data_IF_781800287838
#
_entry.id   IF_781800287838
#
_cell.length_a   1.000
_cell.length_b   1.000
_cell.length_c   1.000
_cell.angle_alpha   90.00
_cell.angle_beta   90.00
_cell.angle_gamma   90.00
#
_symmetry.space_group_name_H-M   'P 1'
#
loop_
_entity.id
_entity.type
_entity.pdbx_description
1 polymer ?
#
# COMPACT_ATOMS: atom_id res chain seq x y z
N UNK A 1 -27.59 18.69 -11.20
CA UNK A 1 -26.27 18.73 -11.72
C UNK A 1 -24.72 19.30 -11.15
N UNK A 2 -24.02 17.81 -10.67
CA UNK A 2 -23.22 18.19 -10.01
C UNK A 2 -21.76 17.55 -10.90
N UNK A 3 -21.41 18.92 -11.03
CA UNK A 3 -19.75 18.66 -12.29
C UNK A 3 -18.56 18.16 -11.52
N UNK A 4 -18.46 16.76 -11.50
CA UNK A 4 -17.28 16.21 -11.23
C UNK A 4 -16.34 16.86 -11.79
N UNK A 5 -15.63 17.31 -10.85
CA UNK A 5 -14.54 17.81 -11.18
C UNK A 5 -13.33 16.62 -10.92
N UNK A 6 -13.31 16.09 -11.99
CA UNK A 6 -12.15 14.88 -12.54
C UNK A 6 -10.68 15.79 -12.40
N UNK A 7 -9.95 15.46 -10.57
CA UNK A 7 -8.65 16.04 -10.28
C UNK A 7 -8.11 15.16 -11.57
N UNK A 8 -7.09 16.21 -12.42
CA UNK A 8 -5.89 15.81 -12.91
C UNK A 8 -4.66 14.97 -12.35
N UNK A 9 -4.79 15.25 -11.24
CA UNK A 9 -3.65 15.10 -10.19
C UNK A 9 -3.90 13.42 -9.96
N UNK A 10 -4.29 12.80 -10.29
CA UNK A 10 -4.61 11.03 -10.11
C UNK A 10 -3.90 10.28 -11.20
N UNK A 11 -3.76 10.98 -12.54
CA UNK A 11 -2.88 10.00 -13.64
C UNK A 11 -1.40 10.23 -13.42
N UNK A 12 -0.84 11.64 -13.09
CA UNK A 12 0.43 11.51 -13.25
C UNK A 12 1.36 10.64 -12.37
N UNK A 13 1.10 9.59 -11.30
CA UNK A 13 2.12 8.87 -10.74
C UNK A 13 2.32 7.24 -11.62
N UNK A 14 1.15 6.81 -12.51
CA UNK A 14 0.52 6.10 -12.73
C UNK A 14 0.97 6.17 -14.27
N UNK A 15 1.17 7.71 -15.11
CA UNK A 15 1.69 7.99 -15.84
C UNK A 15 3.58 7.96 -16.04
N UNK A 16 3.80 8.36 -15.28
CA UNK A 16 5.08 8.49 -14.56
C UNK A 16 5.78 6.55 -14.80
N UNK A 17 5.27 6.50 -13.66
CA UNK A 17 5.60 4.57 -13.18
C UNK A 17 5.58 3.82 -14.67
N UNK A 18 4.50 4.44 -15.64
CA UNK A 18 4.23 3.96 -17.15
C UNK A 18 5.43 4.01 -18.18
N UNK A 19 5.34 5.75 -18.16
CA UNK A 19 6.72 6.20 -18.95
C UNK A 19 8.21 5.33 -18.16
N UNK A 20 8.45 5.04 -17.26
CA UNK A 20 9.49 4.81 -16.49
C UNK A 20 9.45 3.53 -16.93
N UNK A 21 8.53 2.60 -17.24
CA UNK A 21 8.34 1.29 -17.30
C UNK A 21 8.50 0.98 -18.89
N UNK A 22 7.97 2.07 -19.85
CA UNK A 22 7.80 2.08 -21.33
C UNK A 22 9.42 2.40 -21.73
N UNK A 23 10.24 3.37 -21.03
CA UNK A 23 11.52 3.99 -21.30
C UNK A 23 12.70 2.76 -20.91
N UNK A 24 12.37 1.94 -20.01
CA UNK A 24 13.53 0.99 -19.46
C UNK A 24 13.24 -0.04 -21.42
N UNK A 25 13.07 -0.63 -21.92
CA UNK A 25 12.59 -1.55 -23.01
C UNK A 25 13.90 -0.40 -24.07
N UNK A 26 13.14 1.14 -24.22
CA UNK A 26 14.51 1.57 -25.12
C UNK A 26 15.32 2.17 -24.45
N UNK A 27 15.66 2.17 -23.75
CA UNK A 27 16.76 2.39 -23.00
C UNK A 27 17.90 0.94 -22.57
N UNK A 28 17.12 0.24 -23.06
CA UNK A 28 17.91 -1.20 -23.86
C UNK A 28 18.80 -1.20 -25.35
N UNK A 29 18.28 -0.13 -25.74
CA UNK A 29 18.77 0.10 -27.06
C UNK A 29 19.56 0.71 -27.88
N UNK A 30 20.28 1.62 -26.25
CA UNK A 30 22.19 1.90 -26.75
C UNK A 30 22.37 2.24 -24.92
N UNK A 31 23.71 1.52 -25.42
CA UNK A 31 24.50 1.26 -23.81
C UNK A 31 25.51 1.74 -23.82
N UNK A 32 25.06 3.63 -23.84
CA UNK A 32 25.89 4.64 -23.41
C UNK A 32 25.61 5.34 -22.43
N UNK A 33 24.59 5.55 -21.98
CA UNK A 33 24.33 6.60 -20.96
C UNK A 33 23.14 5.89 -19.93
N UNK A 34 23.11 5.55 -18.93
CA UNK A 34 22.18 5.02 -17.80
C UNK A 34 22.21 6.13 -16.92
N UNK A 35 23.44 7.17 -17.14
CA UNK A 35 23.11 8.22 -15.71
C UNK A 35 21.74 9.06 -16.04
N UNK A 36 21.06 9.71 -16.87
CA UNK A 36 19.53 10.43 -16.79
C UNK A 36 18.76 9.76 -16.55
N UNK A 37 18.56 8.33 -16.81
CA UNK A 37 17.39 7.53 -16.16
C UNK A 37 17.73 7.37 -14.52
N UNK A 38 18.82 7.16 -14.09
CA UNK A 38 18.64 6.73 -12.68
C UNK A 38 19.18 8.38 -11.76
N UNK A 39 19.55 9.07 -12.42
CA UNK A 39 18.91 10.52 -12.50
C UNK A 39 17.46 11.44 -12.10
N UNK A 40 16.86 10.44 -12.79
CA UNK A 40 15.11 10.95 -13.05
C UNK A 40 14.90 10.12 -12.02
N UNK A 41 15.15 8.76 -12.30
CA UNK A 41 14.49 7.99 -11.40
C UNK A 41 14.76 8.48 -9.39
N UNK A 42 15.94 9.16 -9.24
CA UNK A 42 16.15 9.23 -8.05
C UNK A 42 15.85 10.47 -7.85
N UNK A 43 15.29 11.59 -8.48
CA UNK A 43 14.26 12.62 -8.31
C UNK A 43 13.01 12.64 -8.35
N UNK A 44 12.39 11.66 -9.16
CA UNK A 44 11.08 10.57 -8.14
C UNK A 44 11.11 10.05 -7.49
N UNK A 45 11.85 9.26 -6.99
CA UNK A 45 12.02 8.73 -5.17
C UNK A 45 12.00 9.76 -4.70
N UNK A 46 12.71 10.96 -4.76
CA UNK A 46 12.96 12.18 -3.51
C UNK A 46 11.49 12.65 -3.72
N UNK A 47 10.56 12.96 -4.37
CA UNK A 47 9.74 13.93 -4.82
C UNK A 47 8.68 12.98 -4.15
N UNK A 48 8.32 11.71 -4.10
CA UNK A 48 7.93 10.66 -4.03
C UNK A 48 7.81 10.19 -2.38
N UNK A 49 8.84 10.50 -1.64
CA UNK A 49 9.27 10.69 -0.67
C UNK A 49 9.14 11.91 0.37
N UNK A 50 9.36 12.79 -0.73
CA UNK A 50 8.64 14.24 0.09
C UNK A 50 7.15 14.68 0.17
N UNK A 51 6.52 14.10 -0.72
CA UNK A 51 5.08 14.22 -0.51
C UNK A 51 4.63 13.11 0.44
N UNK A 52 5.24 11.92 0.61
CA UNK A 52 5.08 10.64 1.84
C UNK A 52 5.63 11.70 2.99
N UNK A 53 6.20 12.38 3.55
CA UNK A 53 6.58 12.97 4.47
C UNK A 53 5.54 14.11 4.69
N UNK A 54 5.43 14.86 4.31
CA UNK A 54 4.22 15.94 4.14
C UNK A 54 2.75 15.63 4.03
N UNK A 55 2.81 14.30 3.73
CA UNK A 55 1.22 14.09 3.79
C UNK A 55 1.09 14.14 4.92
N UNK A 56 2.06 13.64 6.36
CA UNK A 56 1.57 12.97 7.77
C UNK A 56 0.93 11.62 7.92
N UNK A 57 0.71 11.14 7.14
CA UNK A 57 -0.17 9.75 6.69
C UNK A 57 0.35 8.92 7.68
N UNK A 58 -0.43 7.90 8.47
CA UNK A 58 0.12 6.39 9.34
C UNK A 58 0.24 5.86 8.41
N UNK A 59 -1.04 5.57 7.62
CA UNK A 59 -0.36 4.49 6.27
C UNK A 59 0.83 4.80 5.51
N UNK A 60 0.51 5.72 5.22
CA UNK A 60 1.99 5.99 4.62
C UNK A 60 3.60 5.89 5.32
N UNK A 61 3.49 5.50 6.24
CA UNK A 61 4.76 6.34 6.95
C UNK A 61 5.03 4.25 7.65
N UNK A 62 3.67 3.68 7.73
CA UNK A 62 3.82 2.39 8.07
C UNK A 62 3.97 1.76 7.07
N UNK A 63 3.76 2.27 5.68
CA UNK A 63 4.20 1.49 3.99
C UNK A 63 5.41 1.53 4.02
N UNK A 64 6.05 2.69 3.92
CA UNK A 64 7.87 3.54 3.86
C UNK A 64 8.73 2.17 4.90
N UNK A 65 7.73 1.71 6.27
CA UNK A 65 8.70 1.06 7.00
C UNK A 65 8.95 -0.68 6.75
N UNK A 66 7.32 -1.15 6.11
CA UNK A 66 7.26 -1.96 5.41
C UNK A 66 8.28 -1.90 4.60
N UNK A 67 8.46 -1.06 3.56
CA UNK A 67 8.59 -1.32 1.91
C UNK A 67 10.60 -1.30 2.79
N UNK A 68 11.06 -0.61 3.39
CA UNK A 68 12.33 -0.72 4.15
C UNK A 68 12.72 -1.83 4.85
N UNK A 69 11.88 -2.77 5.34
CA UNK A 69 11.99 -4.30 6.20
C UNK A 69 12.14 -4.87 4.72
N UNK A 70 11.18 -5.02 4.16
CA UNK A 70 11.73 -5.76 2.58
C UNK A 70 12.81 -5.67 2.10
N UNK A 71 13.11 -4.45 1.30
CA UNK A 71 14.44 -3.94 0.80
C UNK A 71 15.86 -4.88 2.02
N UNK A 72 15.46 -4.78 3.12
CA UNK A 72 16.90 -4.69 3.92
C UNK A 72 16.64 -6.56 4.16
N UNK A 73 15.70 -7.04 4.08
CA UNK A 73 15.50 -8.52 4.15
C UNK A 73 16.17 -8.92 2.54
N UNK A 74 16.18 -8.29 1.64
CA UNK A 74 17.07 -8.82 0.44
C UNK A 74 18.25 -8.84 0.14
N UNK A 75 18.66 -7.55 0.82
CA UNK A 75 20.10 -7.03 0.84
C UNK A 75 21.04 -7.86 2.06
N UNK A 76 20.14 -8.66 2.93
CA UNK A 76 20.93 -9.20 3.99
C UNK A 76 20.54 -11.11 3.78
N UNK A 77 19.93 -10.70 2.65
CA UNK A 77 19.76 -12.61 2.19
C UNK A 77 21.09 -13.52 1.95
N UNK A 78 22.29 -13.05 1.80
CA UNK A 78 23.74 -13.54 1.76
C UNK A 78 24.70 -13.63 3.36
N UNK A 79 23.24 -12.92 4.17
CA UNK A 79 23.89 -12.97 5.77
C UNK A 79 23.14 -14.36 6.56
N UNK A 80 23.82 -14.82 7.46
CA UNK A 80 23.46 -16.02 8.73
C UNK A 80 22.14 -16.02 8.76
N UNK A 81 20.90 -16.52 9.26
CA UNK A 81 19.72 -16.50 9.31
C UNK A 81 19.87 -15.74 10.77
N UNK A 82 19.96 -15.82 11.99
CA UNK A 82 20.45 -15.10 13.25
C UNK A 82 20.98 -13.49 13.16
N UNK A 83 21.73 -13.15 12.04
CA UNK A 83 22.16 -11.96 11.99
C UNK A 83 21.01 -10.54 11.15
N UNK A 84 20.43 -11.58 9.71
CA UNK A 84 19.36 -11.30 9.16
C UNK A 84 18.52 -10.99 10.04
N UNK A 85 17.79 -11.85 11.49
CA UNK A 85 16.77 -11.34 12.04
C UNK A 85 16.70 -10.39 13.05
N UNK A 86 18.26 -10.17 13.59
CA UNK A 86 18.71 -9.19 14.75
C UNK A 86 18.70 -7.76 13.75
N UNK A 87 18.92 -7.60 12.27
CA UNK A 87 18.85 -6.55 11.62
C UNK A 87 17.46 -6.32 11.58
N UNK A 88 16.64 -7.13 10.86
CA UNK A 88 15.22 -6.80 11.03
C UNK A 88 14.16 -6.74 12.13
N UNK A 89 15.03 -7.28 13.02
CA UNK A 89 14.31 -6.79 14.63
C UNK A 89 14.70 -5.26 15.20
N UNK A 90 15.85 -4.99 14.72
CA UNK A 90 16.51 -3.58 15.24
C UNK A 90 16.16 -2.43 14.31
N UNK A 91 16.17 -2.75 13.36
CA UNK A 91 15.62 -1.49 11.90
C UNK A 91 14.09 -1.56 12.31
N UNK A 92 13.21 -2.48 12.59
CA UNK A 92 11.57 -2.15 13.04
C UNK A 92 11.48 -1.67 14.48
N UNK A 93 12.22 -2.09 15.03
CA UNK A 93 12.05 -1.33 16.25
C UNK A 93 13.34 0.08 16.36
N UNK A 94 14.07 0.46 15.90
CA UNK A 94 13.94 1.69 15.79
C UNK A 94 13.20 2.77 14.50
N UNK A 95 12.71 2.42 13.88
CA UNK A 95 11.68 2.66 12.71
C UNK A 95 10.37 3.15 14.17
N UNK A 96 10.27 2.02 14.67
CA UNK A 96 8.90 2.28 15.66
C UNK A 96 9.08 3.97 16.64
N UNK A 97 10.19 3.43 17.36
CA UNK A 97 10.52 4.46 18.50
C UNK A 97 11.15 5.70 17.53
N UNK A 98 11.18 6.03 16.07
CA UNK A 98 11.13 7.30 15.38
C UNK A 98 10.01 7.65 15.11
N UNK A 99 9.34 7.09 14.84
CA UNK A 99 7.89 7.31 14.20
C UNK A 99 6.85 8.05 15.58
N UNK A 100 7.25 6.97 16.91
CA UNK A 100 6.73 7.60 18.18
C UNK A 100 7.36 8.79 18.50
N UNK A 101 8.80 8.98 18.22
CA UNK A 101 9.61 10.15 18.67
C UNK A 101 9.28 11.57 17.94
N UNK A 102 9.18 11.37 16.49
CA UNK A 102 8.00 12.35 15.62
C UNK A 102 6.73 12.69 16.19
N UNK A 103 5.96 11.57 16.56
CA UNK A 103 4.82 12.20 16.39
C UNK A 103 4.60 12.77 18.23
N UNK A 104 5.60 12.16 18.85
CA UNK A 104 5.80 13.27 20.64
C UNK A 104 6.28 14.66 20.21
N UNK A 105 7.21 14.92 19.58
CA UNK A 105 7.95 16.29 19.45
C UNK A 105 7.61 17.03 18.54
N UNK A 106 6.47 16.98 17.23
CA UNK A 106 5.83 17.69 16.14
C UNK A 106 4.42 17.91 16.37
N UNK A 107 3.90 17.34 17.78
CA UNK A 107 2.75 17.32 18.26
C UNK A 107 1.27 17.03 17.20
N UNK A 108 1.81 16.84 16.51
CA UNK A 108 1.19 16.42 14.87
C UNK A 108 -0.31 15.78 15.25
N UNK A 109 -1.58 15.75 15.71
CA UNK A 109 -2.54 15.31 15.61
C UNK A 109 -2.89 13.99 14.69
N UNK A 110 -2.55 14.27 13.56
CA UNK A 110 -2.26 13.21 12.34
C UNK A 110 -1.74 11.98 12.80
N UNK A 111 -0.88 12.26 13.64
CA UNK A 111 0.54 11.06 14.05
C UNK A 111 -0.23 10.33 15.20
N UNK A 112 -0.98 10.90 15.95
CA UNK A 112 -1.37 10.47 17.39
C UNK A 112 -2.18 9.41 17.26
N UNK A 113 -1.85 7.86 17.64
CA UNK A 113 -2.67 6.67 17.51
C UNK A 113 -4.40 6.53 17.65
N UNK A 114 -4.18 7.53 18.95
CA UNK A 114 -5.64 7.84 19.82
C UNK A 114 -6.24 8.88 19.18
N UNK A 115 -5.71 9.56 18.43
CA UNK A 115 -6.91 11.22 17.60
C UNK A 115 -8.11 10.41 16.98
N UNK A 116 -8.87 11.74 17.33
CA UNK A 116 -10.18 11.82 16.22
C UNK A 116 -10.13 10.54 15.02
N UNK A 117 -9.29 11.05 14.20
CA UNK A 117 -9.48 10.04 13.28
C UNK A 117 -9.59 8.75 13.00
N UNK A 118 -8.20 8.31 14.52
CA UNK A 118 -8.46 6.69 14.41
C UNK A 118 -9.67 6.14 15.06
N UNK A 119 -10.51 7.09 15.81
CA UNK A 119 -11.06 6.97 16.60
C UNK A 119 -12.50 6.13 16.02
N UNK A 120 -12.68 7.12 14.93
CA UNK A 120 -13.81 7.32 13.81
C UNK A 120 -13.50 5.75 12.62
N UNK A 121 -12.62 5.36 12.38
CA UNK A 121 -11.74 4.12 12.03
C UNK A 121 -12.49 3.02 12.44
N UNK A 122 -12.31 2.67 13.95
CA UNK A 122 -12.08 2.13 14.57
C UNK A 122 -13.27 1.75 14.65
N UNK A 123 -14.57 2.62 14.83
CA UNK A 123 -16.08 2.59 15.05
C UNK A 123 -16.46 2.03 14.20
N UNK A 124 -16.33 2.86 12.39
CA UNK A 124 -16.25 2.32 11.00
C UNK A 124 -15.78 0.66 10.71
N UNK A 125 -14.62 -0.20 11.39
CA UNK A 125 -14.40 -1.19 11.28
C UNK A 125 -15.15 -2.44 12.57
N UNK A 126 -15.26 -1.63 13.44
CA UNK A 126 -16.84 -2.76 14.20
C UNK A 126 -17.98 -2.70 13.32
N UNK A 127 -19.05 -1.62 13.01
CA UNK A 127 -19.78 -2.02 11.94
C UNK A 127 -19.20 -2.67 10.99
N UNK A 128 -18.24 -2.94 10.23
CA UNK A 128 -17.80 -3.80 8.79
C UNK A 128 -17.54 -4.86 9.63
N UNK A 129 -17.22 -5.44 10.89
CA UNK A 129 -17.17 -6.75 11.32
C UNK A 129 -18.48 -7.53 11.56
N UNK A 130 -19.13 -6.33 12.01
CA UNK A 130 -20.89 -6.98 12.38
C UNK A 130 -21.54 -7.00 10.71
N UNK A 131 -21.32 -5.78 9.85
CA UNK A 131 -21.92 -6.38 8.20
C UNK A 131 -20.99 -7.59 7.80
N UNK A 132 -19.96 -7.93 8.44
CA UNK A 132 -19.52 -9.13 7.63
C UNK A 132 -19.61 -10.68 8.64
N UNK A 133 -20.66 -10.41 9.74
CA UNK A 133 -20.87 -11.21 10.59
C UNK A 133 -22.51 -11.77 10.09
N UNK A 134 -23.29 -10.53 9.62
CA UNK A 134 -24.63 -10.55 8.47
C UNK A 134 -24.07 -11.27 7.36
N UNK A 135 -23.49 -11.00 6.20
CA UNK A 135 -23.20 -11.09 5.08
C UNK A 135 -21.55 -12.06 4.93
N UNK A 136 -21.18 -13.08 5.50
CA UNK A 136 -19.84 -13.47 5.53
C UNK A 136 -19.16 -14.71 3.99
N UNK A 137 -20.44 -14.91 3.44
CA UNK A 137 -20.16 -15.65 2.25
C UNK A 137 -20.04 -14.87 0.99
N UNK A 138 -20.61 -14.36 0.87
CA UNK A 138 -20.66 -13.18 -0.67
C UNK A 138 -20.33 -12.04 -0.30
N UNK A 139 -20.71 -11.35 0.91
CA UNK A 139 -20.54 -9.97 1.08
C UNK A 139 -21.86 -9.62 0.79
N UNK A 140 -21.76 -7.53 1.13
CA UNK A 140 -23.25 -6.96 0.30
C UNK A 140 -22.84 -6.78 -1.17
N UNK A 141 -21.84 -7.06 -1.35
CA UNK A 141 -21.69 -6.69 -3.04
C UNK A 141 -20.76 -5.19 -3.42
N UNK A 142 -20.59 -5.56 -4.66
CA UNK A 142 -20.11 -3.69 -5.05
C UNK A 142 -20.94 -2.46 -4.75
N UNK A 143 -19.74 -1.71 -4.39
CA UNK A 143 -20.28 -0.32 -4.50
C UNK A 143 -21.74 -0.50 -3.52
N UNK A 144 -21.63 -1.11 -2.75
CA UNK A 144 -23.11 -1.45 -1.66
C UNK A 144 -22.81 -0.49 0.14
N UNK A 145 -21.51 -0.19 0.31
CA UNK A 145 -21.02 0.01 1.34
C UNK A 145 -21.71 0.99 2.32
N UNK A 146 -22.06 2.24 1.31
CA UNK A 146 -22.76 3.31 1.53
C UNK A 146 -24.24 3.25 1.77
N UNK A 147 -24.65 2.08 1.22
CA UNK A 147 -26.24 1.85 1.75
C UNK A 147 -26.35 1.12 2.54
N UNK A 148 -25.48 0.47 2.96
CA UNK A 148 -26.06 -0.74 4.55
C UNK A 148 -25.45 0.08 5.39
N UNK A 149 -24.34 0.62 5.56
CA UNK A 149 -23.49 1.20 6.50
C UNK A 149 -24.35 2.33 7.77
N UNK A 150 -24.81 2.92 6.95
CA UNK A 150 -25.96 3.50 7.94
C UNK A 150 -26.42 3.29 9.00
N UNK A 151 -27.37 1.41 9.34
CA UNK A 151 -28.16 1.04 9.80
C UNK A 151 -26.97 0.12 10.94
N UNK A 152 -25.62 0.34 10.92
CA UNK A 152 -24.33 -0.75 11.68
C UNK A 152 -23.73 0.30 11.94
N UNK A 153 -23.64 1.25 11.98
CA UNK A 153 -22.69 2.84 12.13
C UNK A 153 -23.11 3.03 13.73
N UNK A 154 -22.18 3.24 14.60
CA UNK A 154 -22.34 4.33 16.18
C UNK A 154 -23.06 5.36 15.39
N UNK A 155 -24.20 5.82 16.52
CA UNK A 155 -24.42 6.77 16.54
C UNK A 155 -24.25 8.09 16.99
N UNK A 156 -22.66 8.03 17.59
CA UNK A 156 -22.34 9.26 17.73
C UNK A 156 -21.70 9.50 16.20
N UNK A 157 -21.12 8.68 15.32
CA UNK A 157 -20.93 9.33 14.29
C UNK A 157 -21.62 9.65 12.63
N UNK A 158 -23.22 9.94 13.16
CA UNK A 158 -24.19 10.07 12.53
C UNK A 158 -24.55 11.38 12.28
N UNK A 159 -23.99 12.13 12.80
CA UNK A 159 -23.64 13.83 12.50
C UNK A 159 -22.57 14.10 12.15
N UNK A 160 -21.29 13.15 11.23
CA UNK A 160 -20.18 13.49 10.67
C UNK A 160 -20.14 12.95 9.68
N UNK A 161 -19.50 13.56 8.77
CA UNK A 161 -19.33 13.33 7.03
C UNK A 161 -19.14 11.41 6.95
N UNK A 162 -18.82 10.82 8.74
CA UNK A 162 -18.41 9.20 8.39
C UNK A 162 -19.63 8.95 7.76
N UNK A 163 -21.25 9.01 7.33
CA UNK A 163 -22.53 8.54 7.84
C UNK A 163 -22.49 8.35 6.33
N UNK A 164 -21.98 9.28 5.46
CA UNK A 164 -21.85 9.14 4.57
C UNK A 164 -20.62 8.44 3.30
N UNK A 165 -19.82 7.60 4.26
CA UNK A 165 -18.65 6.92 3.55
C UNK A 165 -18.52 5.75 2.95
N UNK A 166 -17.59 5.61 1.84
CA UNK A 166 -18.10 4.58 1.11
C UNK A 166 -17.54 3.15 1.01
N UNK A 167 -16.84 3.18 1.82
CA UNK A 167 -15.79 2.09 2.49
C UNK A 167 -14.92 1.95 3.64
N UNK A 168 -15.04 1.15 4.52
CA UNK A 168 -14.44 1.19 5.95
C UNK A 168 -13.39 1.03 6.06
N UNK A 169 -12.40 1.66 5.45
CA UNK A 169 -11.02 2.31 5.29
C UNK A 169 -10.04 1.28 5.56
N UNK A 170 -10.03 0.12 5.08
CA UNK A 170 -9.47 -1.07 5.63
C UNK A 170 -9.84 -1.89 4.25
N UNK A 171 -8.62 -2.25 3.25
CA UNK A 171 -8.80 -2.88 2.21
C UNK A 171 -9.60 -4.52 2.82
N UNK A 172 -8.90 -4.98 4.09
CA UNK A 172 -9.05 -6.44 4.19
C UNK A 172 -10.96 -6.83 4.38
N UNK A 173 -11.06 -5.84 5.04
CA UNK A 173 -12.68 -5.53 5.50
C UNK A 173 -13.42 -4.77 4.14
N UNK A 174 -13.18 -4.13 3.34
CA UNK A 174 -13.47 -3.39 1.90
C UNK A 174 -13.70 -4.86 1.19
N UNK A 175 -12.50 -5.92 0.79
CA UNK A 175 -12.28 -7.13 -0.10
C UNK A 175 -13.54 -7.95 0.67
N UNK A 176 -13.68 -8.28 1.48
CA UNK A 176 -14.60 -9.17 2.33
C UNK A 176 -16.06 -8.72 2.54
N UNK A 177 -16.61 -7.61 2.38
CA UNK A 177 -17.94 -6.72 2.17
C UNK A 177 -18.00 -7.00 1.13
N UNK A 178 -17.04 -6.53 0.19
CA UNK A 178 -17.44 -6.46 -1.48
C UNK A 178 -18.03 -7.91 -2.25
N UNK A 179 -16.75 -8.84 -1.73
CA UNK A 179 -16.64 -9.86 -2.21
C UNK A 179 -16.85 -11.06 -1.41
N UNK A 180 -17.16 -11.07 -0.98
CA UNK A 180 -17.28 -12.07 0.45
C UNK A 180 -15.37 -12.85 0.75
N UNK A 181 -16.14 -14.04 1.72
CA UNK A 181 -14.99 -14.80 1.61
C UNK A 181 -13.76 -15.27 0.59
N UNK A 182 -14.95 -15.49 -0.79
CA UNK A 182 -14.56 -15.98 -2.06
C UNK A 182 -12.94 -14.59 -2.19
N UNK A 183 -13.80 -13.22 -2.03
CA UNK A 183 -12.80 -12.48 -2.43
C UNK A 183 -11.42 -12.65 -1.63
N UNK A 184 -11.25 -12.60 -0.42
CA UNK A 184 -10.31 -13.17 0.68
C UNK A 184 -9.64 -13.52 0.11
N UNK A 185 -10.32 -15.17 -0.02
CA UNK A 185 -9.39 -16.44 -1.20
C UNK A 185 -8.72 -15.96 -2.25
N UNK A 186 -9.45 -15.38 -2.91
CA UNK A 186 -8.57 -15.01 -4.39
C UNK A 186 -7.47 -14.28 -4.21
N UNK A 187 -7.35 -13.13 -3.58
CA UNK A 187 -6.46 -12.41 -2.91
C UNK A 187 -5.69 -12.78 -2.36
N UNK A 188 -5.50 -13.72 -1.15
CA UNK A 188 -4.39 -14.25 -0.84
C UNK A 188 -4.37 -15.44 -1.50
N UNK A 189 -5.01 -15.77 -2.74
CA UNK A 189 -3.97 -16.84 -3.32
C UNK A 189 -2.93 -15.83 -4.38
N UNK A 190 -3.76 -15.12 -4.94
CA UNK A 190 -2.47 -14.11 -5.58
C UNK A 190 -1.67 -13.59 -5.27
N UNK A 191 -1.79 -13.01 -3.75
CA UNK A 191 -0.63 -12.71 -3.42
C UNK A 191 0.24 -13.53 -2.84
N UNK A 192 0.05 -14.83 -2.51
CA UNK A 192 0.94 -15.96 -1.87
C UNK A 192 1.73 -16.17 -3.55
N UNK A 193 1.08 -16.40 -4.36
CA UNK A 193 1.51 -16.72 -5.52
C UNK A 193 2.35 -15.11 -6.57
N UNK A 194 2.43 -14.18 -5.93
CA UNK A 194 3.00 -13.45 -6.28
C UNK A 194 4.38 -13.36 -5.34
N UNK A 195 4.27 -13.46 -4.13
CA UNK A 195 5.62 -13.77 -3.31
C UNK A 195 6.28 -14.61 -3.54
N UNK A 196 5.54 -15.91 -3.44
CA UNK A 196 6.27 -17.24 -4.01
C UNK A 196 7.43 -16.73 -5.50
N UNK A 197 6.96 -16.24 -6.47
CA UNK A 197 7.45 -15.90 -7.59
C UNK A 197 8.58 -15.23 -6.68
N UNK A 198 8.35 -13.70 -6.39
CA UNK A 198 9.37 -12.98 -6.61
C UNK A 198 10.52 -13.33 -5.39
N UNK A 199 10.15 -13.95 -4.48
CA UNK A 199 11.15 -14.70 -3.56
C UNK A 199 12.01 -15.55 -4.33
N UNK A 200 11.90 -16.38 -5.30
CA UNK A 200 12.55 -17.09 -6.09
C UNK A 200 14.02 -16.81 -5.81
N UNK A 201 15.00 -17.00 -5.47
CA UNK A 201 16.25 -16.77 -5.98
C UNK A 201 16.66 -16.12 -7.79
N UNK A 202 17.30 -14.87 -8.03
CA UNK A 202 18.09 -15.42 -9.60
C UNK A 202 19.36 -15.25 -9.15
N UNK A 203 19.89 -15.54 -10.13
CA UNK A 203 21.45 -15.76 -10.41
C UNK A 203 21.98 -14.49 -10.79
N UNK A 204 21.10 -13.30 -11.08
CA UNK A 204 21.65 -12.66 -11.77
C UNK A 204 21.29 -11.31 -10.33
N UNK A 205 22.18 -10.24 -10.14
CA UNK A 205 21.40 -9.20 -9.39
C UNK A 205 21.33 -7.88 -10.11
N UNK A 206 20.61 -7.65 -11.01
CA UNK A 206 19.87 -6.61 -11.35
C UNK A 206 18.13 -7.56 -11.49
N UNK A 207 17.93 -8.51 -11.89
CA UNK A 207 16.88 -9.08 -11.47
C UNK A 207 16.17 -8.84 -9.87
N UNK A 208 17.19 -9.25 -9.22
CA UNK A 208 17.22 -9.52 -7.84
C UNK A 208 16.39 -8.06 -6.98
N UNK A 209 17.79 -7.31 -7.76
CA UNK A 209 16.84 -5.95 -7.15
C UNK A 209 15.49 -5.25 -7.24
N UNK A 210 15.69 -5.47 -8.60
CA UNK A 210 14.20 -5.09 -9.24
C UNK A 210 13.19 -5.94 -8.59
N UNK A 211 13.18 -7.35 -8.20
CA UNK A 211 12.01 -8.36 -7.73
C UNK A 211 12.23 -7.44 -6.01
N UNK A 212 13.21 -6.90 -5.43
CA UNK A 212 13.08 -6.24 -4.00
C UNK A 212 12.07 -4.71 -4.47
N UNK A 213 12.56 -4.29 -5.74
CA UNK A 213 11.79 -3.19 -5.14
C UNK A 213 10.51 -3.30 -5.59
N UNK A 214 9.71 -4.30 -6.59
CA UNK A 214 8.58 -4.78 -6.70
C UNK A 214 8.04 -5.25 -5.51
N UNK A 215 8.85 -6.04 -4.99
CA UNK A 215 8.10 -6.58 -3.09
C UNK A 215 7.86 -5.41 -2.55
N UNK A 216 9.02 -4.83 -1.90
CA UNK A 216 8.71 -3.75 -1.06
C UNK A 216 7.61 -2.71 -1.67
N UNK A 217 7.02 -2.10 -2.72
CA UNK A 217 6.21 -1.20 -3.38
C UNK A 217 4.56 -2.34 -3.17
N UNK A 218 4.85 -3.56 -3.21
CA UNK A 218 3.49 -4.32 -3.20
C UNK A 218 2.94 -4.56 -1.56
N UNK A 219 4.39 -4.44 -1.42
CA UNK A 219 4.22 -4.57 0.54
C UNK A 219 3.65 -3.42 0.89
N UNK A 220 4.49 -1.81 0.71
CA UNK A 220 4.31 -0.93 1.02
C UNK A 220 2.75 -0.83 0.88
N UNK A 221 2.19 -0.74 -0.46
CA UNK A 221 0.59 -0.85 -0.74
C UNK A 221 -0.57 -1.32 0.28
N UNK A 222 -0.06 -2.62 0.33
CA UNK A 222 -0.67 -3.40 1.37
C UNK A 222 -0.99 -3.23 2.62
N UNK A 223 0.54 -2.58 3.94
CA UNK A 223 0.25 -2.51 4.36
C UNK A 223 -0.49 -0.93 4.96
N UNK A 224 -0.45 0.01 3.75
CA UNK A 224 -1.19 0.99 3.32
C UNK A 224 -2.80 0.67 3.56
N UNK A 225 -3.08 -0.22 3.08
CA UNK A 225 -4.20 -0.82 2.61
C UNK A 225 -4.84 -1.21 3.99
N UNK A 226 -4.17 -1.76 5.08
CA UNK A 226 -4.89 -2.05 6.20
C UNK A 226 -5.26 -0.95 6.91
N UNK A 227 -4.88 0.42 6.81
CA UNK A 227 -5.74 1.52 7.46
C UNK A 227 -5.77 2.55 6.46
N UNK A 228 -6.41 2.31 5.54
CA UNK A 228 -6.94 2.82 4.24
C UNK A 228 -7.21 1.81 3.21
N UNK A 229 -8.34 2.75 2.26
CA UNK A 229 -8.36 2.07 1.20
C UNK A 229 -7.31 2.49 -0.37
N UNK A 230 -7.06 1.26 -0.52
CA UNK A 230 -6.06 1.57 -1.67
C UNK A 230 -5.87 0.36 -2.95
N UNK A 231 -7.26 -0.13 -3.08
CA UNK A 231 -7.44 -0.96 -4.41
C UNK A 231 -8.69 -0.49 -5.18
N UNK A 232 -9.91 -0.07 -4.45
CA UNK A 232 -11.27 -0.07 -5.45
C UNK A 232 -10.91 1.62 -5.98
N UNK A 233 -9.66 2.15 -5.64
CA UNK A 233 -9.25 3.38 -6.41
C UNK A 233 -9.08 2.81 -7.73
N UNK A 234 -9.31 3.12 -9.07
CA UNK A 234 -9.12 2.89 -10.03
C UNK A 234 -7.08 3.10 -10.58
N UNK A 235 -6.19 4.05 -10.25
CA UNK A 235 -5.39 4.44 -10.69
C UNK A 235 -4.69 3.57 -9.72
N UNK A 236 -4.65 3.07 -8.66
CA UNK A 236 -4.24 1.81 -7.62
C UNK A 236 -4.53 0.62 -8.10
N UNK A 237 -5.52 0.38 -8.09
CA UNK A 237 -5.67 -0.84 -8.67
C UNK A 237 -5.04 -1.15 -10.11
N UNK A 238 -5.05 -0.03 -10.98
CA UNK A 238 -4.06 -0.45 -12.39
C UNK A 238 -2.77 -0.52 -11.31
N UNK A 239 -2.19 0.34 -10.69
CA UNK A 239 -0.58 0.12 -10.37
C UNK A 239 -0.45 -1.39 -9.24
N UNK A 240 -1.67 -2.25 -8.86
CA UNK A 240 -1.55 -3.14 -7.87
C UNK A 240 -1.60 -4.19 -8.82
N UNK A 241 -2.34 -4.34 -10.07
CA UNK A 241 -2.49 -5.12 -11.20
C UNK A 241 -0.89 -5.07 -12.27
N UNK A 242 -0.36 -3.99 -12.18
CA UNK A 242 1.25 -3.65 -12.95
C UNK A 242 2.00 -4.51 -12.11
N UNK A 243 2.47 -4.15 -10.76
CA UNK A 243 2.98 -4.80 -9.65
C UNK A 243 3.16 -6.09 -9.66
N UNK A 244 2.10 -7.06 -9.45
CA UNK A 244 1.43 -8.29 -9.61
C UNK A 244 2.19 -8.64 -11.18
N UNK A 245 1.96 -8.11 -12.09
CA UNK A 245 2.47 -8.50 -13.40
C UNK A 245 3.63 -8.81 -13.66
N UNK A 246 4.46 -7.54 -13.36
CA UNK A 246 5.48 -7.51 -13.43
C UNK A 246 6.79 -8.47 -12.41
N UNK A 247 7.43 -8.69 -13.48
CA UNK A 247 8.62 -10.20 -13.43
C UNK A 247 9.78 -9.79 -14.23
N UNK A 248 11.28 -9.60 -13.63
CA UNK A 248 12.35 -9.86 -14.40
C UNK A 248 12.60 -11.11 -14.33
N UNK A 249 12.76 -11.91 -15.79
CA UNK A 249 13.04 -13.21 -15.50
C UNK A 249 14.46 -12.88 -16.40
N UNK A 250 15.21 -14.09 -16.24
CA UNK A 250 16.46 -14.56 -16.67
C UNK A 250 16.16 -14.66 -18.44
N UNK A 251 16.57 -13.92 -18.95
CA UNK A 251 16.51 -14.68 -20.27
C UNK A 251 17.52 -15.80 -20.72
#
# INVERSE_FOLDING_TARGET
>A
PITSVSTPGRIWPVAAALAVAAAYPLAMWRHAQRWPMVLIAGLCALLALGGLLVSFSKGALLGLLAAGLVLLFFASRSLAPRRRWLILGGSLLAGVLLLTAVALVLGVERLNPLGETSAVRLKTWSASLTMIGDHPLVGIGLDQFGQFYPDYMDPSLAQTNERFTSHPHNLLLDIWLRLGIMGIVAISWLLIRFYRRILHPTGDALPSIINAGIAAAMTAALVHGLVDNVYFVPDLAFAFWLLLLLRFRET
#
